data_IF_224743209588
#
_entry.id   IF_224743209588
#
_cell.length_a   1.000
_cell.length_b   1.000
_cell.length_c   1.000
_cell.angle_alpha   90.00
_cell.angle_beta   90.00
_cell.angle_gamma   90.00
#
_symmetry.space_group_name_H-M   'P 1'
#
loop_
_entity.id
_entity.type
_entity.pdbx_description
1 polymer ?
#
# COMPACT_ATOMS: atom_id res chain seq x y z
N UNK A 1 -14.74 66.10 -6.42
CA UNK A 1 -15.50 64.91 -5.86
C UNK A 1 -14.50 63.82 -6.12
N UNK A 2 -13.33 63.26 -5.32
CA UNK A 2 -12.46 62.38 -6.05
C UNK A 2 -12.95 60.71 -5.66
N UNK A 3 -13.53 60.30 -7.15
CA UNK A 3 -13.63 58.68 -6.99
C UNK A 3 -12.80 58.14 -6.42
N UNK A 4 -12.68 56.76 -5.31
CA UNK A 4 -11.63 55.93 -4.85
C UNK A 4 -12.75 54.28 -5.40
N UNK A 5 -11.48 53.73 -6.37
CA UNK A 5 -12.10 52.34 -6.51
C UNK A 5 -11.46 51.80 -5.89
N UNK A 6 -11.99 50.92 -5.25
CA UNK A 6 -11.55 49.75 -4.68
C UNK A 6 -10.40 48.90 -5.40
N UNK A 7 -9.48 48.32 -5.15
CA UNK A 7 -8.58 47.22 -5.90
C UNK A 7 -9.13 46.38 -5.22
N UNK A 8 -9.84 45.32 -5.59
CA UNK A 8 -10.08 43.74 -5.24
C UNK A 8 -8.35 42.94 -5.65
N UNK A 9 -7.83 42.61 -4.29
CA UNK A 9 -6.63 41.85 -4.84
C UNK A 9 -7.28 40.17 -4.35
N UNK A 10 -7.69 39.88 -5.48
CA UNK A 10 -7.92 38.19 -5.89
C UNK A 10 -6.60 37.63 -5.26
N UNK A 11 -6.75 37.05 -4.19
CA UNK A 11 -5.34 36.31 -3.54
C UNK A 11 -5.86 34.78 -4.30
N UNK A 12 -5.11 34.46 -5.31
CA UNK A 12 -5.61 32.97 -5.63
C UNK A 12 -4.54 32.15 -4.62
N UNK A 13 -4.94 31.17 -4.26
CA UNK A 13 -4.78 29.94 -3.17
C UNK A 13 -4.40 28.85 -4.85
N UNK A 14 -3.01 28.55 -4.99
CA UNK A 14 -3.02 27.41 -5.55
C UNK A 14 -2.75 26.02 -4.86
N UNK A 15 -3.76 25.42 -5.16
CA UNK A 15 -3.63 24.05 -4.60
C UNK A 15 -2.45 23.45 -5.03
N UNK A 16 -1.03 23.42 -4.88
CA UNK A 16 -0.42 22.52 -4.98
C UNK A 16 -0.62 21.15 -4.69
N UNK A 17 -1.35 20.40 -5.65
CA UNK A 17 -1.12 18.85 -6.09
C UNK A 17 -0.19 18.67 -5.64
N UNK A 18 -0.07 17.70 -4.26
CA UNK A 18 1.32 16.81 -4.11
C UNK A 18 1.86 15.52 -5.01
N UNK A 19 2.39 16.15 -5.57
CA UNK A 19 3.92 15.30 -6.36
C UNK A 19 3.73 13.78 -5.67
N UNK A 20 2.72 12.81 -6.00
CA UNK A 20 2.90 11.57 -5.32
C UNK A 20 4.17 10.87 -5.86
N UNK A 21 5.77 10.85 -5.00
CA UNK A 21 6.74 10.97 -5.63
C UNK A 21 6.59 8.87 -5.79
N UNK A 22 6.63 8.67 -7.01
CA UNK A 22 6.42 7.38 -7.78
C UNK A 22 7.87 6.47 -7.02
N UNK A 23 7.92 5.56 -6.86
CA UNK A 23 9.21 5.05 -6.52
C UNK A 23 9.85 4.59 -7.66
N UNK A 24 11.08 4.57 -7.59
CA UNK A 24 11.84 4.30 -9.25
C UNK A 24 12.32 2.87 -8.81
N UNK A 25 11.81 1.88 -8.32
CA UNK A 25 12.39 1.00 -8.26
C UNK A 25 11.62 -0.37 -8.35
N UNK A 26 9.89 0.17 -8.27
CA UNK A 26 8.63 -1.13 -8.34
C UNK A 26 7.61 0.21 -9.24
N UNK A 27 8.17 0.93 -10.10
CA UNK A 27 6.93 1.43 -10.90
C UNK A 27 6.83 1.03 -11.88
N UNK A 28 6.40 -0.08 -12.19
CA UNK A 28 5.97 -0.83 -13.59
C UNK A 28 5.40 -2.74 -13.05
N UNK A 29 4.88 -2.19 -11.53
CA UNK A 29 3.81 -3.07 -11.34
C UNK A 29 3.22 -4.05 -12.66
N UNK A 30 3.06 -5.36 -12.04
CA UNK A 30 2.12 -5.60 -12.96
C UNK A 30 0.98 -5.85 -12.93
N UNK A 31 -0.76 -5.43 -13.52
CA UNK A 31 -1.44 -5.34 -13.23
C UNK A 31 -2.56 -6.41 -12.91
N UNK A 32 -3.07 -6.71 -12.04
CA UNK A 32 -4.22 -7.97 -12.41
C UNK A 32 -5.13 -7.42 -11.62
N UNK A 33 -5.84 -8.12 -11.94
CA UNK A 33 -8.07 -8.43 -10.96
C UNK A 33 -7.77 -9.79 -9.99
N UNK A 34 -7.87 -9.69 -8.86
CA UNK A 34 -8.10 -11.28 -7.60
C UNK A 34 -9.22 -11.11 -6.72
N UNK A 35 -10.13 -11.83 -7.16
CA UNK A 35 -11.28 -11.94 -6.34
C UNK A 35 -11.35 -12.99 -5.42
N UNK A 36 -11.30 -13.51 -4.03
CA UNK A 36 -10.92 -13.63 -2.96
C UNK A 36 -12.23 -14.13 -2.19
N UNK A 37 -13.02 -14.89 -2.17
CA UNK A 37 -14.55 -15.03 -0.78
C UNK A 37 -13.78 -15.55 0.13
N UNK A 38 -13.85 -14.75 1.80
CA UNK A 38 -13.63 -15.14 2.88
C UNK A 38 -14.65 -16.09 3.79
N UNK A 39 -14.96 -17.00 2.71
CA UNK A 39 -16.24 -18.11 3.30
C UNK A 39 -15.33 -19.25 3.34
N UNK A 40 -14.41 -18.82 2.01
CA UNK A 40 -13.45 -20.30 2.15
C UNK A 40 -12.35 -20.37 2.91
N UNK A 41 -12.09 -21.73 3.68
CA UNK A 41 -10.89 -22.14 4.61
C UNK A 41 -9.85 -21.73 4.29
N UNK A 42 -9.73 -21.35 3.01
CA UNK A 42 -7.78 -20.80 2.60
C UNK A 42 -7.81 -19.47 3.13
N UNK A 43 -8.76 -18.63 3.39
CA UNK A 43 -8.97 -17.21 3.03
C UNK A 43 -9.52 -16.58 4.96
N UNK A 44 -9.73 -18.10 5.69
CA UNK A 44 -10.00 -17.88 6.94
C UNK A 44 -9.46 -16.81 8.13
N UNK A 45 -8.12 -16.65 8.12
CA UNK A 45 -6.90 -15.57 8.80
C UNK A 45 -7.73 -13.97 8.14
N UNK A 46 -8.19 -13.90 7.32
CA UNK A 46 -8.60 -12.75 6.54
C UNK A 46 -9.56 -12.08 7.24
N UNK A 47 -10.53 -12.85 7.69
CA UNK A 47 -12.09 -12.45 8.45
C UNK A 47 -12.06 -11.96 9.54
N UNK A 48 -10.83 -11.55 9.98
CA UNK A 48 -10.74 -11.32 11.37
C UNK A 48 -9.43 -10.31 11.48
N UNK A 49 -9.77 -8.41 12.59
CA UNK A 49 -8.66 -7.61 12.57
C UNK A 49 -7.06 -8.31 12.60
N UNK A 50 -6.64 -8.08 12.13
CA UNK A 50 -4.77 -8.94 12.38
C UNK A 50 -4.56 -9.82 11.23
N UNK A 51 -5.53 -10.36 10.98
CA UNK A 51 -5.10 -11.60 9.91
C UNK A 51 -4.86 -11.21 8.95
N UNK A 52 -3.73 -11.78 8.48
CA UNK A 52 -2.75 -11.50 7.18
C UNK A 52 -2.72 -12.68 6.23
N UNK A 53 -2.60 -12.58 4.78
CA UNK A 53 -2.18 -13.73 4.22
C UNK A 53 -1.24 -13.00 2.54
N UNK A 54 -0.59 -13.85 2.28
CA UNK A 54 0.03 -13.87 1.37
C UNK A 54 -0.12 -14.54 0.05
N UNK A 55 -0.51 -13.64 -1.34
CA UNK A 55 -0.92 -14.36 -2.52
C UNK A 55 0.47 -14.24 -3.51
N UNK A 56 1.06 -15.68 -3.42
CA UNK A 56 2.27 -15.77 -4.12
C UNK A 56 2.49 -15.05 -5.59
N UNK A 57 1.73 -15.77 -5.97
CA UNK A 57 0.93 -15.68 -7.35
C UNK A 57 1.13 -13.90 -8.01
N UNK A 58 0.44 -13.35 -6.84
CA UNK A 58 0.49 -11.66 -7.30
C UNK A 58 1.43 -10.99 -7.48
N UNK A 59 1.11 -9.49 -8.06
CA UNK A 59 2.66 -8.74 -7.79
C UNK A 59 3.90 -9.38 -8.67
N UNK A 60 5.13 -8.73 -8.07
CA UNK A 60 6.47 -9.08 -8.13
C UNK A 60 6.52 -10.32 -7.16
N UNK A 61 6.64 -9.91 -6.65
CA UNK A 61 7.03 -10.93 -5.20
C UNK A 61 5.93 -11.63 -4.39
N UNK A 62 4.72 -11.39 -4.62
CA UNK A 62 3.63 -11.67 -4.09
C UNK A 62 2.94 -10.47 -3.27
N UNK A 63 1.95 -10.31 -2.63
CA UNK A 63 0.90 -9.59 -2.59
C UNK A 63 0.65 -9.68 -0.63
N UNK A 64 0.08 -8.92 0.07
CA UNK A 64 0.56 -9.20 1.54
C UNK A 64 -1.26 -8.66 1.86
N UNK A 65 -1.87 -9.08 1.89
CA UNK A 65 -3.12 -8.86 2.61
C UNK A 65 -3.21 -8.53 4.02
N UNK A 66 -4.13 -7.75 4.72
CA UNK A 66 -3.61 -7.37 5.90
C UNK A 66 -5.61 -6.98 6.41
N UNK A 67 -6.08 -7.61 7.54
CA UNK A 67 -7.21 -7.27 7.50
C UNK A 67 -6.96 -5.85 8.63
N UNK A 68 -7.28 -4.74 8.93
CA UNK A 68 -6.80 -3.67 9.40
C UNK A 68 -8.08 -4.15 10.72
N UNK A 69 -9.05 -4.25 10.68
CA UNK A 69 -10.12 -3.96 11.80
C UNK A 69 -11.44 -4.92 11.80
N UNK A 70 -11.21 -5.86 10.68
CA UNK A 70 -12.43 -6.70 10.55
C UNK A 70 -12.94 -6.62 9.44
N UNK A 71 -13.24 -5.24 9.00
CA UNK A 71 -13.91 -4.81 7.89
C UNK A 71 -13.05 -4.49 6.87
N UNK A 72 -12.06 -3.35 6.82
CA UNK A 72 -11.00 -3.17 5.91
C UNK A 72 -9.44 -4.15 5.74
N UNK A 73 -9.49 -4.45 4.49
CA UNK A 73 -8.55 -5.31 3.96
C UNK A 73 -7.73 -4.10 3.12
N UNK A 74 -6.14 -4.37 3.55
CA UNK A 74 -5.28 -3.53 2.73
C UNK A 74 -4.49 -4.70 2.19
N UNK A 75 -3.75 -4.21 0.90
CA UNK A 75 -3.08 -4.94 -0.20
C UNK A 75 -1.44 -4.36 -0.06
N UNK A 76 -1.01 -4.79 -0.18
CA UNK A 76 0.87 -4.19 -0.49
C UNK A 76 1.31 -5.35 -1.51
N UNK A 77 2.11 -4.69 -2.41
CA UNK A 77 3.14 -5.67 -2.82
C UNK A 77 4.41 -6.15 -2.31
N UNK A 78 4.81 -7.62 -2.23
CA UNK A 78 5.78 -7.82 -1.17
C UNK A 78 7.03 -7.82 -1.43
N UNK A 79 7.47 -7.02 -2.70
CA UNK A 79 9.10 -6.74 -2.90
C UNK A 79 9.74 -5.60 -1.59
N UNK A 80 10.46 -5.85 -1.74
CA UNK A 80 11.44 -5.03 -0.82
C UNK A 80 11.06 -3.08 -1.67
N UNK A 81 10.67 -2.44 -1.43
CA UNK A 81 10.60 -0.91 -1.79
C UNK A 81 11.89 -0.45 -2.24
N UNK A 82 13.02 0.20 -1.10
CA UNK A 82 13.84 0.54 -1.71
C UNK A 82 15.17 -0.08 -2.74
N UNK A 83 15.13 -1.25 -3.09
CA UNK A 83 15.91 -1.63 -3.61
C UNK A 83 14.97 -2.63 -5.40
N UNK A 84 16.40 -2.50 -6.44
CA UNK A 84 15.15 -3.68 -7.45
C UNK A 84 15.62 -5.17 -6.84
N UNK A 85 14.27 -5.01 -7.45
CA UNK A 85 13.60 -6.85 -7.65
C UNK A 85 14.62 -7.43 -7.75
N UNK A 86 14.99 -8.92 -6.69
CA UNK A 86 15.90 -9.61 -6.85
C UNK A 86 16.10 -10.69 -6.23
N UNK A 87 16.38 -11.98 -5.78
CA UNK A 87 16.23 -13.31 -5.53
C UNK A 87 15.85 -13.14 -3.53
N UNK A 88 16.44 -12.22 -2.87
CA UNK A 88 16.46 -11.65 -1.60
C UNK A 88 14.88 -10.64 -1.10
N UNK A 89 14.85 -9.76 -2.48
CA UNK A 89 13.94 -8.66 -2.57
C UNK A 89 12.65 -8.81 -1.94
N UNK A 90 12.24 -10.13 -1.01
CA UNK A 90 10.84 -10.33 -1.00
C UNK A 90 10.89 -9.57 0.27
N UNK A 91 9.72 -9.09 1.23
CA UNK A 91 9.05 -9.18 2.65
C UNK A 91 8.28 -10.20 3.07
N UNK A 92 9.13 -10.45 4.29
CA UNK A 92 7.90 -11.61 5.05
C UNK A 92 6.61 -10.94 6.29
N UNK A 93 6.15 -11.42 6.40
CA UNK A 93 4.97 -10.83 7.20
C UNK A 93 5.19 -11.49 8.26
N UNK A 94 6.14 -10.81 9.71
CA UNK A 94 5.93 -11.03 10.98
C UNK A 94 4.56 -9.92 11.75
N UNK A 95 3.47 -11.12 12.51
CA UNK A 95 2.94 -9.92 13.09
C UNK A 95 1.77 -8.72 11.88
N UNK A 96 2.01 -7.39 12.29
CA UNK A 96 2.19 -6.50 11.82
C UNK A 96 2.77 -5.63 11.25
N UNK A 97 3.58 -6.12 10.68
CA UNK A 97 5.30 -5.80 10.43
C UNK A 97 5.56 -6.98 8.46
N UNK A 98 5.84 -6.12 7.66
CA UNK A 98 6.80 -6.77 6.92
C UNK A 98 8.14 -6.35 6.67
N UNK A 99 8.84 -7.75 6.39
CA UNK A 99 10.49 -7.32 7.23
C UNK A 99 11.54 -7.59 5.54
N UNK A 100 11.93 -6.70 4.98
CA UNK A 100 12.59 -7.31 3.84
C UNK A 100 13.89 -8.16 4.23
N UNK A 101 13.90 -9.76 3.30
CA UNK A 101 14.80 -10.49 3.31
C UNK A 101 16.10 -9.92 3.02
N UNK A 102 16.22 -9.06 2.25
CA UNK A 102 18.25 -8.41 2.03
C UNK A 102 18.67 -7.79 2.75
N UNK A 103 17.69 -6.77 3.89
CA UNK A 103 18.64 -5.94 4.45
C UNK A 103 17.85 -5.55 6.08
N UNK A 104 16.64 -6.17 6.34
CA UNK A 104 16.47 -6.60 7.42
C UNK A 104 15.14 -5.21 7.47
N UNK A 105 15.20 -4.30 6.38
CA UNK A 105 13.97 -3.12 6.44
C UNK A 105 12.63 -3.21 6.98
N UNK A 106 12.26 -3.42 8.11
CA UNK A 106 11.11 -2.95 8.55
C UNK A 106 9.56 -2.28 7.73
N UNK A 107 8.68 -2.62 7.99
CA UNK A 107 7.33 -1.63 7.07
C UNK A 107 6.39 -2.36 7.97
N UNK A 108 5.83 -1.25 8.00
CA UNK A 108 4.19 -1.45 8.96
C UNK A 108 3.03 -2.03 7.67
N UNK A 109 2.65 -2.97 8.02
CA UNK A 109 1.29 -3.46 7.35
C UNK A 109 -0.04 -2.76 7.44
N UNK A 110 0.14 -1.48 8.70
CA UNK A 110 -0.95 -1.01 8.89
C UNK A 110 -0.97 0.77 7.95
N UNK A 111 -0.04 0.72 7.61
CA UNK A 111 0.18 1.70 7.03
C UNK A 111 0.81 2.58 5.54
N UNK A 112 1.74 0.93 5.63
CA UNK A 112 2.44 0.72 4.57
C UNK A 112 3.84 1.49 4.38
N UNK A 113 3.95 2.25 5.56
CA UNK A 113 5.34 3.21 6.04
C UNK A 113 6.12 2.61 6.50
N UNK A 114 7.64 3.00 6.41
CA UNK A 114 8.69 1.94 6.92
C UNK A 114 9.06 2.61 8.46
N UNK A 115 9.45 1.40 8.90
CA UNK A 115 9.89 1.96 11.03
C UNK A 115 11.29 1.76 10.62
N UNK A 116 12.21 0.88 9.90
CA UNK A 116 13.23 0.96 9.93
C UNK A 116 13.64 2.72 9.39
N UNK A 117 15.35 2.87 10.04
CA UNK A 117 15.55 4.24 9.99
C UNK A 117 16.50 3.88 8.61
N UNK A 118 16.84 5.59 7.87
CA UNK A 118 17.62 5.55 6.39
C UNK A 118 16.84 5.00 5.42
N UNK A 119 15.36 4.80 5.47
CA UNK A 119 14.64 4.13 4.45
C UNK A 119 13.55 5.02 3.80
N UNK A 120 13.66 5.15 2.69
CA UNK A 120 13.00 6.13 1.88
C UNK A 120 11.64 6.04 1.73
N UNK A 121 11.53 4.94 0.90
CA UNK A 121 10.31 4.31 0.24
C UNK A 121 9.27 3.70 1.16
N UNK A 122 7.73 3.69 1.42
CA UNK A 122 6.79 2.38 2.09
C UNK A 122 6.78 1.74 0.73
N UNK A 123 5.94 0.68 1.50
CA UNK A 123 5.23 -0.49 0.39
C UNK A 123 4.26 0.17 -0.57
N UNK A 124 4.29 -0.40 -1.18
CA UNK A 124 3.16 -0.56 -2.45
C UNK A 124 1.79 -0.53 -2.60
N UNK A 125 0.74 -0.10 -2.09
CA UNK A 125 -0.43 -0.90 -2.00
C UNK A 125 -0.98 -1.00 -3.12
N UNK A 126 -1.98 -1.84 -3.95
CA UNK A 126 -2.88 -1.88 -4.53
C UNK A 126 -4.28 -1.90 -4.06
N UNK A 127 -5.61 -1.52 -5.02
CA UNK A 127 -6.47 -1.47 -4.75
C UNK A 127 -6.91 -2.56 -4.42
N UNK A 128 -7.97 -2.49 -3.30
CA UNK A 128 -8.99 -3.50 -2.74
C UNK A 128 -10.29 -2.40 -2.42
N UNK A 129 -11.56 -3.52 -2.91
CA UNK A 129 -12.67 -3.19 -2.88
C UNK A 129 -13.48 -4.69 -2.03
N UNK A 130 -13.80 -4.51 -0.93
CA UNK A 130 -14.87 -5.43 -0.28
C UNK A 130 -16.46 -5.14 -0.16
N UNK A 131 -17.19 -5.93 -0.80
CA UNK A 131 -18.80 -6.51 -0.75
C UNK A 131 -19.01 -7.68 -0.18
N UNK A 132 -19.33 -7.73 0.97
CA UNK A 132 -19.59 -8.32 2.10
C UNK A 132 -18.47 -9.44 1.97
N UNK A 133 -18.59 -10.65 1.71
CA UNK A 133 -17.24 -11.66 2.00
C UNK A 133 -16.53 -11.83 0.30
N UNK A 134 -16.57 -11.22 -0.51
CA UNK A 134 -16.20 -11.39 -1.67
C UNK A 134 -15.07 -9.78 -1.61
N UNK A 135 -13.45 -9.97 -1.76
CA UNK A 135 -12.66 -9.29 -2.32
C UNK A 135 -12.58 -9.06 -3.28
N UNK A 136 -11.93 -7.78 -3.64
CA UNK A 136 -11.60 -7.72 -5.19
C UNK A 136 -10.19 -6.94 -5.32
N UNK A 137 -9.18 -7.65 -5.27
CA UNK A 137 -7.70 -7.01 -5.16
C UNK A 137 -6.98 -6.47 -6.62
N UNK A 138 -7.14 -4.96 -6.80
CA UNK A 138 -6.12 -5.17 -8.22
C UNK A 138 -5.37 -3.59 -8.20
#
# INVERSE_FOLDING_TARGET
>A
MKRLFPVIVCVIFGCQGDIVEQNPYLNNLPSFEFELNLDLPLYDNLRFAGGTLTLSQLGFKGVHLYNLDGSQILAWEASCPNQRPSDCSKTIVNGIEAVCSCDDSIYSLVTGQPLSKDVEYGLVNYGVRRTGNLVLVY
#
